data_IF_944886287902
#
_entry.id   IF_944886287902
#
_cell.length_a   1.000
_cell.length_b   1.000
_cell.length_c   1.000
_cell.angle_alpha   90.00
_cell.angle_beta   90.00
_cell.angle_gamma   90.00
#
_symmetry.space_group_name_H-M   'P 1'
#
loop_
_entity.id
_entity.type
_entity.pdbx_description
1 polymer ?
#
# COMPACT_ATOMS: atom_id res chain seq x y z
N UNK A 1 -8.27 -24.92 -69.31
CA UNK A 1 -7.63 -23.52 -68.61
C UNK A 1 -8.33 -23.50 -67.55
N UNK A 2 -9.36 -23.93 -67.23
CA UNK A 2 -10.08 -23.57 -65.96
C UNK A 2 -9.28 -24.19 -64.94
N UNK A 3 -9.15 -25.25 -64.57
CA UNK A 3 -8.30 -26.37 -63.34
C UNK A 3 -7.34 -25.15 -62.39
N UNK A 4 -6.13 -24.78 -63.81
CA UNK A 4 -5.04 -23.87 -62.97
C UNK A 4 -5.79 -22.35 -62.18
N UNK A 5 -6.49 -21.77 -62.69
CA UNK A 5 -6.85 -20.52 -62.38
C UNK A 5 -7.13 -20.74 -60.95
N UNK A 6 -8.05 -21.91 -60.87
CA UNK A 6 -8.84 -21.87 -59.28
C UNK A 6 -8.12 -22.36 -58.30
N UNK A 7 -7.11 -23.28 -58.82
CA UNK A 7 -5.54 -23.67 -57.90
C UNK A 7 -4.58 -22.36 -57.27
N UNK A 8 -4.65 -21.21 -57.87
CA UNK A 8 -3.90 -20.05 -57.73
C UNK A 8 -4.59 -19.53 -56.77
N UNK A 9 -6.09 -18.95 -57.06
CA UNK A 9 -6.76 -18.10 -56.40
C UNK A 9 -7.31 -18.71 -55.21
N UNK A 10 -7.47 -19.71 -54.91
CA UNK A 10 -6.93 -20.81 -53.59
C UNK A 10 -6.07 -20.71 -52.72
N UNK A 11 -4.57 -20.80 -53.18
CA UNK A 11 -3.46 -20.43 -53.00
C UNK A 11 -3.20 -19.25 -52.11
N UNK A 12 -3.99 -18.06 -53.20
CA UNK A 12 -4.21 -16.79 -52.63
C UNK A 12 -4.71 -16.42 -51.54
N UNK A 13 -5.93 -16.56 -51.27
CA UNK A 13 -7.11 -16.77 -50.25
C UNK A 13 -6.67 -17.63 -48.98
N UNK A 14 -6.15 -18.72 -49.19
CA UNK A 14 -5.35 -19.29 -47.95
C UNK A 14 -3.92 -18.33 -47.38
N UNK A 15 -3.29 -17.70 -48.31
CA UNK A 15 -1.94 -17.13 -47.81
C UNK A 15 -2.62 -15.57 -47.08
N UNK A 16 -3.28 -15.11 -47.73
CA UNK A 16 -4.22 -14.00 -46.79
C UNK A 16 -4.73 -14.05 -45.73
N UNK A 17 -5.32 -15.29 -45.75
CA UNK A 17 -5.79 -15.77 -44.57
C UNK A 17 -5.20 -16.22 -43.18
N UNK A 18 -3.62 -16.44 -43.86
CA UNK A 18 -2.69 -17.13 -42.66
C UNK A 18 -1.92 -15.79 -42.22
N UNK A 19 -2.31 -14.46 -43.20
CA UNK A 19 -1.42 -13.77 -42.92
C UNK A 19 -2.22 -12.81 -41.97
N UNK A 20 -3.38 -12.39 -42.14
CA UNK A 20 -4.06 -12.08 -40.95
C UNK A 20 -4.22 -12.56 -40.29
N UNK A 21 -4.42 -13.80 -39.86
CA UNK A 21 -4.36 -14.73 -38.79
C UNK A 21 -3.53 -14.37 -37.65
N UNK A 22 -2.00 -14.01 -38.40
CA UNK A 22 -0.92 -13.90 -37.88
C UNK A 22 -1.06 -12.47 -37.73
N UNK A 23 -0.97 -11.38 -38.36
CA UNK A 23 -1.31 -9.27 -37.89
C UNK A 23 -2.20 -10.15 -36.37
N UNK A 24 -3.19 -10.61 -36.54
CA UNK A 24 -4.19 -10.61 -35.06
C UNK A 24 -3.51 -11.08 -34.12
N UNK A 25 -2.71 -11.95 -34.25
CA UNK A 25 -1.93 -13.19 -33.15
C UNK A 25 -0.71 -12.08 -32.92
N UNK A 26 -0.60 -11.25 -33.37
CA UNK A 26 1.14 -10.39 -32.79
C UNK A 26 0.42 -9.16 -32.44
N UNK A 27 -0.83 -8.44 -32.77
CA UNK A 27 -1.71 -7.62 -32.15
C UNK A 27 -2.04 -7.66 -30.53
N UNK A 28 -2.18 -8.68 -30.81
CA UNK A 28 -3.12 -9.38 -29.24
C UNK A 28 -2.28 -9.71 -28.44
N UNK A 29 -0.67 -9.82 -28.64
CA UNK A 29 0.31 -10.06 -27.71
C UNK A 29 1.02 -8.77 -27.39
N UNK A 30 0.75 -7.56 -28.79
CA UNK A 30 1.16 -6.59 -28.23
C UNK A 30 0.91 -5.39 -27.24
N UNK A 31 -0.57 -5.50 -26.65
CA UNK A 31 -1.18 -5.04 -25.81
C UNK A 31 -1.54 -5.59 -24.24
N UNK A 32 -0.66 -7.05 -24.35
CA UNK A 32 0.06 -7.48 -23.20
C UNK A 32 0.64 -6.71 -22.20
N UNK A 33 0.51 -5.98 -21.81
CA UNK A 33 1.28 -4.90 -20.66
C UNK A 33 2.36 -5.55 -19.90
N UNK A 34 3.01 -6.66 -19.83
CA UNK A 34 3.90 -7.41 -19.15
C UNK A 34 5.45 -6.76 -19.99
N UNK A 35 5.23 -5.62 -19.33
CA UNK A 35 7.19 -5.41 -19.51
C UNK A 35 7.78 -6.11 -18.32
N UNK A 36 8.85 -6.49 -18.29
CA UNK A 36 9.78 -6.53 -17.21
C UNK A 36 10.12 -5.68 -16.38
N UNK A 37 9.15 -5.73 -14.98
CA UNK A 37 10.12 -4.97 -13.98
C UNK A 37 11.69 -5.07 -14.10
N UNK A 38 12.28 -3.45 -14.57
CA UNK A 38 13.48 -4.15 -14.62
C UNK A 38 13.85 -3.90 -13.28
N UNK A 39 14.97 -5.06 -12.98
CA UNK A 39 15.02 -5.51 -11.66
C UNK A 39 16.90 -4.36 -11.63
N UNK A 40 16.48 -3.01 -11.52
CA UNK A 40 17.18 -2.19 -10.82
C UNK A 40 17.88 -2.90 -9.87
N UNK A 41 19.17 -3.09 -9.06
CA UNK A 41 19.91 -3.62 -8.17
C UNK A 41 19.76 -2.97 -7.12
N UNK A 42 18.41 -3.43 -6.81
CA UNK A 42 17.61 -2.42 -4.85
C UNK A 42 18.84 -3.42 -4.27
N UNK A 43 19.57 -2.63 -3.67
CA UNK A 43 21.00 -2.80 -3.12
C UNK A 43 19.86 -2.76 -1.60
N UNK A 44 19.33 -4.07 -1.04
CA UNK A 44 18.65 -4.41 -0.30
C UNK A 44 19.30 -3.66 1.16
N UNK A 45 19.14 -2.71 2.06
CA UNK A 45 19.36 -2.26 3.14
C UNK A 45 20.19 -3.34 3.73
N UNK A 46 21.26 -2.86 4.15
CA UNK A 46 22.11 -3.21 4.93
C UNK A 46 22.16 -4.82 5.69
N UNK A 47 20.87 -4.54 6.14
CA UNK A 47 19.89 -6.60 6.66
C UNK A 47 19.26 -7.41 5.88
N UNK A 48 18.97 -6.62 4.48
CA UNK A 48 18.17 -7.33 3.37
C UNK A 48 16.76 -6.95 3.50
N UNK A 49 15.82 -7.06 2.88
CA UNK A 49 14.58 -7.26 2.82
C UNK A 49 13.66 -8.22 3.34
N UNK A 50 12.92 -7.88 4.49
CA UNK A 50 12.00 -8.70 5.48
C UNK A 50 10.62 -9.68 4.76
N UNK A 51 10.83 -10.58 4.85
CA UNK A 51 9.47 -11.46 3.89
C UNK A 51 8.18 -10.64 4.47
N UNK A 52 7.13 -10.44 3.60
CA UNK A 52 6.07 -10.05 3.90
C UNK A 52 5.38 -11.78 4.26
N UNK A 53 4.26 -11.45 5.42
CA UNK A 53 3.60 -12.58 5.88
C UNK A 53 2.62 -13.14 4.57
N UNK A 54 2.23 -14.34 4.66
CA UNK A 54 1.12 -15.09 4.33
C UNK A 54 0.01 -14.08 3.61
N UNK A 55 -0.34 -13.49 4.95
CA UNK A 55 -1.78 -12.53 5.45
C UNK A 55 -1.69 -11.62 4.44
N UNK A 56 -0.35 -10.59 3.77
CA UNK A 56 -1.01 -9.76 3.11
C UNK A 56 -1.21 -10.57 1.34
N UNK A 57 -1.44 -11.84 1.11
CA UNK A 57 -1.94 -12.10 -0.24
C UNK A 57 -3.13 -12.86 -0.04
N UNK A 58 -3.14 -13.41 1.08
CA UNK A 58 -4.42 -14.60 1.68
C UNK A 58 -5.47 -13.35 2.21
N UNK A 59 -5.47 -12.36 2.88
CA UNK A 59 -6.52 -11.64 3.75
C UNK A 59 -7.25 -10.50 2.79
N UNK A 60 -7.94 -10.14 2.76
CA UNK A 60 -8.47 -8.64 2.22
C UNK A 60 -8.06 -8.10 3.38
N UNK A 61 -7.68 -6.69 3.14
CA UNK A 61 -7.22 -5.17 3.80
C UNK A 61 -8.60 -4.34 3.76
N UNK A 62 -8.62 -3.50 4.70
CA UNK A 62 -9.28 -2.13 4.95
C UNK A 62 -8.98 -1.23 5.80
N UNK A 63 -9.00 0.12 4.92
CA UNK A 63 -8.83 1.20 6.54
C UNK A 63 -9.83 1.20 7.16
N UNK A 64 -9.35 1.78 8.57
CA UNK A 64 -10.21 1.51 9.92
C UNK A 64 -9.72 2.86 10.05
N UNK A 65 -11.22 3.54 10.86
CA UNK A 65 -11.16 4.24 11.98
C UNK A 65 -12.48 4.52 12.62
N UNK A 66 -12.31 4.17 13.88
CA UNK A 66 -13.03 4.45 14.75
C UNK A 66 -14.35 5.56 15.10
N UNK A 67 -13.99 6.49 14.31
CA UNK A 67 -15.10 7.86 14.47
C UNK A 67 -16.26 7.52 13.93
N UNK A 68 -17.62 7.78 14.85
CA UNK A 68 -18.78 7.54 14.24
C UNK A 68 -19.50 9.18 14.23
N UNK A 69 -18.80 9.79 14.88
CA UNK A 69 -19.56 11.40 14.68
C UNK A 69 -18.47 12.95 14.13
N UNK A 70 -17.72 12.47 14.54
CA UNK A 70 -16.26 13.21 14.36
C UNK A 70 -16.27 13.88 12.69
N UNK A 71 -16.96 14.98 12.13
CA UNK A 71 -16.45 15.20 10.59
C UNK A 71 -14.91 15.79 10.16
N UNK A 72 -14.30 16.09 11.63
CA UNK A 72 -13.00 17.30 10.84
C UNK A 72 -11.70 16.12 11.91
N UNK A 73 -10.56 16.62 11.90
CA UNK A 73 -9.62 15.93 12.22
C UNK A 73 -9.75 16.66 13.71
N UNK A 74 -9.94 18.05 13.63
CA UNK A 74 -10.25 18.78 15.28
C UNK A 74 -11.38 18.22 15.84
N UNK A 75 -12.14 17.46 15.63
CA UNK A 75 -13.42 16.83 16.12
C UNK A 75 -12.94 15.76 17.30
N UNK A 76 -11.91 15.04 16.43
CA UNK A 76 -11.57 13.44 17.27
C UNK A 76 -11.03 13.51 18.49
N UNK A 77 -10.32 14.82 18.85
CA UNK A 77 -9.51 14.16 20.14
C UNK A 77 -10.98 14.60 20.86
N UNK A 78 -11.76 15.03 21.11
CA UNK A 78 -13.20 14.88 22.04
C UNK A 78 -14.44 14.14 22.30
N UNK A 79 -14.00 13.01 20.71
CA UNK A 79 -14.84 11.84 20.57
C UNK A 79 -14.30 10.41 21.39
N UNK A 80 -14.85 9.80 22.30
CA UNK A 80 -14.78 8.86 23.26
C UNK A 80 -15.45 7.63 22.40
N UNK A 81 -14.36 6.89 21.92
CA UNK A 81 -14.31 5.52 21.52
C UNK A 81 -14.12 4.34 22.25
N UNK A 82 -15.50 3.82 22.38
CA UNK A 82 -15.29 2.42 23.51
C UNK A 82 -14.93 1.11 22.66
N UNK A 83 -14.24 0.56 23.85
CA UNK A 83 -13.77 -0.82 23.28
C UNK A 83 -14.79 -1.72 22.45
N UNK A 84 -16.41 -1.68 22.90
CA UNK A 84 -17.56 -2.40 22.39
C UNK A 84 -18.12 -1.64 20.88
N UNK A 85 -18.15 -0.63 20.99
CA UNK A 85 -18.01 0.31 19.64
C UNK A 85 -16.94 -0.21 18.22
N UNK A 86 -15.52 -0.74 18.93
CA UNK A 86 -14.64 -1.24 18.11
C UNK A 86 -15.01 -2.42 17.93
N UNK A 87 -15.52 -3.64 18.87
CA UNK A 87 -15.75 -4.89 19.03
C UNK A 87 -16.88 -5.26 17.82
N UNK A 88 -17.42 -4.24 17.69
CA UNK A 88 -19.02 -3.88 17.05
C UNK A 88 -18.34 -3.76 15.16
N UNK A 89 -17.55 -2.71 15.11
CA UNK A 89 -16.65 -2.71 13.78
C UNK A 89 -15.82 -3.73 13.17
N UNK A 90 -15.44 -3.96 14.80
CA UNK A 90 -13.99 -5.10 13.75
C UNK A 90 -15.07 -6.40 13.35
N UNK A 91 -15.90 -7.18 14.17
CA UNK A 91 -16.51 -7.79 13.96
C UNK A 91 -17.87 -8.16 12.66
N UNK A 92 -18.09 -6.96 12.01
CA UNK A 92 -19.00 -6.26 10.61
C UNK A 92 -17.77 -6.66 9.76
N UNK A 93 -16.58 -6.26 9.92
CA UNK A 93 -15.59 -6.36 8.99
C UNK A 93 -14.97 -7.67 9.04
N UNK A 94 -15.06 -8.72 9.72
CA UNK A 94 -14.95 -10.08 9.30
C UNK A 94 -15.94 -10.70 8.63
N UNK A 95 -17.04 -10.23 9.34
CA UNK A 95 -17.97 -10.89 9.12
C UNK A 95 -18.30 -10.78 7.31
N UNK A 96 -18.06 -9.19 7.05
CA UNK A 96 -17.55 -8.97 5.23
C UNK A 96 -16.28 -9.54 4.64
N UNK A 97 -15.57 -10.25 5.60
CA UNK A 97 -14.50 -11.15 4.73
C UNK A 97 -12.89 -10.60 4.77
N UNK A 98 -13.32 -9.14 5.97
CA UNK A 98 -11.86 -9.38 5.76
C UNK A 98 -10.72 -9.15 6.95
N UNK A 99 -9.55 -9.18 6.33
CA UNK A 99 -9.05 -10.19 7.89
C UNK A 99 -7.53 -9.14 7.59
N UNK A 100 -7.71 -8.32 7.71
CA UNK A 100 -6.66 -7.28 7.91
C UNK A 100 -7.04 -5.84 7.92
N UNK A 101 -6.88 -5.13 9.37
CA UNK A 101 -6.74 -3.70 8.98
C UNK A 101 -6.06 -2.42 9.12
N UNK A 102 -6.17 -1.74 7.91
CA UNK A 102 -5.04 -0.71 8.69
C UNK A 102 -5.29 0.57 9.06
N UNK A 103 -4.87 0.99 10.23
CA UNK A 103 -4.90 2.24 11.42
C UNK A 103 -3.79 3.23 10.95
N UNK A 104 -3.77 4.07 11.14
CA UNK A 104 -3.08 5.61 10.39
C UNK A 104 -1.85 6.42 11.60
N UNK A 105 -2.12 6.09 12.71
CA UNK A 105 -1.27 6.63 13.98
C UNK A 105 -0.86 5.67 14.81
N UNK A 106 0.06 6.04 15.38
CA UNK A 106 0.25 5.05 16.92
C UNK A 106 -0.35 5.66 18.18
N UNK A 107 -1.84 5.78 18.88
CA UNK A 107 -1.75 6.24 19.89
C UNK A 107 -2.80 5.11 21.06
N UNK A 108 -3.11 5.55 22.15
CA UNK A 108 -4.33 4.79 23.01
C UNK A 108 -5.44 4.59 22.52
N UNK A 109 -5.71 6.15 21.80
CA UNK A 109 -7.37 6.09 21.32
C UNK A 109 -8.23 4.96 20.41
N UNK A 110 -6.67 5.00 19.55
CA UNK A 110 -7.63 3.70 18.31
C UNK A 110 -6.16 2.96 18.03
N UNK A 111 -5.29 2.82 18.11
CA UNK A 111 -4.18 1.98 17.55
C UNK A 111 -4.17 0.59 18.85
N UNK A 112 -3.61 1.49 20.05
CA UNK A 112 -3.57 0.19 21.02
C UNK A 112 -5.05 -0.17 21.44
N UNK A 113 -5.82 0.09 20.93
CA UNK A 113 -7.21 0.02 21.47
C UNK A 113 -7.73 -1.30 20.53
N UNK A 114 -7.64 -0.68 19.15
CA UNK A 114 -8.05 -1.73 17.96
C UNK A 114 -6.88 -3.06 18.37
N UNK A 115 -6.04 -2.88 18.70
CA UNK A 115 -4.96 -4.18 18.92
C UNK A 115 -5.26 -5.11 20.73
N UNK A 116 -5.99 -4.61 21.21
CA UNK A 116 -6.26 -4.54 22.30
C UNK A 116 -7.67 -5.32 22.22
N UNK A 117 -8.56 -4.85 21.58
CA UNK A 117 -9.79 -5.67 21.21
C UNK A 117 -9.64 -6.79 20.51
N UNK A 118 -8.88 -6.84 19.41
CA UNK A 118 -8.51 -8.61 19.19
C UNK A 118 -8.28 -9.53 19.29
N UNK A 119 -6.92 -8.81 20.34
CA UNK A 119 -6.17 -10.13 21.43
C UNK A 119 -7.77 -10.45 22.50
N UNK A 120 -8.14 -9.66 23.00
CA UNK A 120 -8.94 -9.60 24.30
C UNK A 120 -10.41 -10.48 23.83
N UNK A 121 -10.95 -10.07 22.49
CA UNK A 121 -11.47 -11.17 21.98
C UNK A 121 -11.27 -12.10 21.02
N UNK A 122 -9.94 -12.55 21.21
CA UNK A 122 -9.76 -13.40 20.42
C UNK A 122 -9.95 -13.46 18.34
N UNK A 123 -10.16 -12.53 17.58
CA UNK A 123 -10.57 -11.64 16.58
C UNK A 123 -9.50 -12.55 15.74
N UNK A 124 -10.13 -13.01 14.49
CA UNK A 124 -8.85 -13.35 13.29
C UNK A 124 -8.44 -12.36 12.43
N UNK A 125 -8.14 -11.01 13.18
CA UNK A 125 -7.71 -10.10 12.38
C UNK A 125 -6.46 -9.76 12.91
N UNK A 126 -5.38 -9.33 11.21
CA UNK A 126 -4.05 -8.73 11.68
C UNK A 126 -4.14 -6.94 11.47
N UNK A 127 -3.02 -6.45 12.36
CA UNK A 127 -3.41 -4.64 12.02
C UNK A 127 -2.17 -4.52 11.16
N UNK A 128 -2.17 -3.82 9.90
CA UNK A 128 -0.85 -2.92 9.26
C UNK A 128 -1.40 -1.50 10.13
N UNK A 129 -0.05 -1.24 10.87
CA UNK A 129 0.15 -0.39 12.18
C UNK A 129 0.83 0.94 11.43
N UNK A 130 0.03 2.41 11.51
CA UNK A 130 0.45 3.18 10.95
C UNK A 130 1.49 3.68 11.91
N UNK A 131 1.73 4.67 11.50
CA UNK A 131 2.88 5.81 12.93
C UNK A 131 2.72 7.60 11.61
N UNK A 132 1.97 7.97 12.16
CA UNK A 132 1.71 9.30 11.19
C UNK A 132 2.92 10.56 11.72
N UNK A 133 3.55 10.56 10.46
CA UNK A 133 5.24 11.55 10.84
C UNK A 133 4.53 12.87 10.11
N UNK A 134 5.17 13.83 10.71
CA UNK A 134 5.43 15.29 9.94
C UNK A 134 6.58 15.72 9.94
N UNK A 135 6.53 16.68 9.35
CA UNK A 135 8.26 17.67 8.52
C UNK A 135 7.92 19.04 10.05
N UNK A 136 9.43 18.76 10.39
CA UNK A 136 9.63 19.98 11.22
C UNK A 136 9.14 19.39 12.82
N UNK A 137 8.96 17.94 13.50
CA UNK A 137 8.21 17.75 14.45
C UNK A 137 9.27 16.92 15.01
N UNK A 138 10.00 16.95 15.18
CA UNK A 138 11.23 15.52 15.64
C UNK A 138 10.81 15.04 16.76
N UNK A 139 10.05 16.00 17.94
CA UNK A 139 9.77 15.48 19.22
C UNK A 139 8.55 14.41 19.58
N UNK A 140 7.47 15.21 18.08
CA UNK A 140 6.37 14.40 17.96
C UNK A 140 6.59 12.86 17.35
N UNK A 141 7.08 13.20 16.26
CA UNK A 141 7.75 11.93 15.37
C UNK A 141 8.40 11.06 16.49
N UNK A 142 9.21 11.23 17.44
CA UNK A 142 10.07 10.39 18.31
C UNK A 142 9.07 9.65 18.92
N UNK A 143 8.00 10.42 19.48
CA UNK A 143 7.07 10.20 20.44
C UNK A 143 5.95 9.00 19.83
N UNK A 144 5.72 9.30 18.82
CA UNK A 144 4.79 8.20 17.62
C UNK A 144 5.95 7.22 17.00
N UNK A 145 6.86 6.93 17.24
CA UNK A 145 7.65 5.88 16.81
C UNK A 145 8.32 5.52 17.94
N UNK A 146 8.53 5.96 19.53
CA UNK A 146 8.27 4.93 20.66
C UNK A 146 6.84 4.05 20.71
N UNK A 147 5.68 4.61 21.00
CA UNK A 147 4.61 4.57 21.18
C UNK A 147 4.22 3.01 19.85
N UNK A 148 4.29 3.49 18.60
CA UNK A 148 3.99 2.22 17.36
C UNK A 148 5.09 1.10 17.20
N UNK A 149 6.57 1.19 18.26
CA UNK A 149 7.42 -0.13 18.62
C UNK A 149 7.26 -0.47 19.89
N UNK A 150 6.77 0.10 20.77
CA UNK A 150 6.15 -0.87 22.03
C UNK A 150 4.96 -1.54 21.36
N UNK A 151 3.59 -1.00 20.58
CA UNK A 151 2.81 -1.71 19.85
C UNK A 151 3.31 -2.86 19.64
N UNK A 152 3.99 -2.77 18.81
CA UNK A 152 4.47 -3.78 17.82
C UNK A 152 4.93 -4.79 18.32
N UNK A 153 6.09 -4.69 19.74
CA UNK A 153 6.84 -5.21 20.25
C UNK A 153 5.31 -6.31 20.91
N UNK A 154 4.30 -5.76 21.30
CA UNK A 154 3.60 -6.00 22.81
C UNK A 154 2.42 -6.76 21.82
N UNK A 155 2.26 -6.68 20.53
CA UNK A 155 1.15 -7.26 19.72
C UNK A 155 2.17 -8.25 18.09
N UNK A 156 2.90 -9.10 18.53
CA UNK A 156 3.62 -9.02 17.32
C UNK A 156 2.92 -10.11 16.72
N UNK A 157 2.18 -10.68 17.54
CA UNK A 157 1.05 -12.08 16.40
C UNK A 157 -0.21 -11.29 15.77
N UNK A 158 -0.32 -9.97 16.06
CA UNK A 158 -1.61 -9.29 15.62
C UNK A 158 -0.96 -8.48 14.65
N UNK A 159 0.23 -7.51 14.76
CA UNK A 159 0.68 -6.32 14.22
C UNK A 159 1.63 -7.09 12.81
N UNK A 160 0.71 -7.29 11.51
CA UNK A 160 1.18 -8.05 10.25
C UNK A 160 2.46 -6.57 9.69
N UNK A 161 2.29 -5.89 9.90
CA UNK A 161 3.48 -4.68 9.15
C UNK A 161 3.29 -3.63 9.63
N UNK A 162 4.20 -2.22 10.15
CA UNK A 162 4.54 -1.56 10.01
C UNK A 162 4.58 0.09 9.09
N UNK A 163 3.89 0.54 9.26
CA UNK A 163 4.14 1.91 8.49
C UNK A 163 4.89 3.21 8.79
N UNK A 164 5.38 4.01 8.70
CA UNK A 164 6.30 5.35 9.03
C UNK A 164 5.82 6.25 7.33
N UNK A 165 4.75 7.14 8.20
CA UNK A 165 4.65 8.08 7.22
C UNK A 165 3.66 7.66 6.63
N UNK A 166 2.28 8.73 6.09
CA UNK A 166 1.30 8.60 5.31
C UNK A 166 1.23 9.95 4.43
N UNK A 167 1.57 9.58 3.06
CA UNK A 167 1.39 10.68 2.41
C UNK A 167 2.52 12.12 2.77
N UNK A 168 3.91 11.40 3.43
CA UNK A 168 4.54 12.65 4.15
C UNK A 168 5.51 12.67 2.44
N UNK A 169 5.87 12.59 1.86
CA UNK A 169 6.78 12.68 0.37
C UNK A 169 6.18 13.21 -0.78
N UNK A 170 4.98 13.96 -0.94
CA UNK A 170 4.39 14.03 -1.68
C UNK A 170 4.55 15.76 -1.72
N UNK A 171 4.25 16.22 -2.53
CA UNK A 171 4.71 18.40 -2.50
C UNK A 171 3.36 19.11 -2.44
N UNK A 172 2.45 18.35 -2.31
CA UNK A 172 0.94 18.98 -1.38
C UNK A 172 0.56 18.57 -0.46
N UNK A 173 1.60 18.01 0.35
CA UNK A 173 1.20 17.20 1.64
C UNK A 173 1.60 18.41 2.62
N UNK A 174 0.54 18.48 3.72
CA UNK A 174 0.63 20.06 4.70
C UNK A 174 1.32 19.27 6.09
N UNK A 175 2.04 18.23 5.40
CA UNK A 175 2.96 17.65 6.71
C UNK A 175 4.41 17.33 6.23
N UNK A 176 4.51 17.65 5.30
CA UNK A 176 5.83 16.99 4.12
C UNK A 176 6.85 16.55 4.69
N UNK A 177 7.63 15.70 4.93
CA UNK A 177 8.94 15.31 5.46
C UNK A 177 10.18 15.04 4.32
N UNK A 178 11.04 15.51 4.30
CA UNK A 178 12.86 15.39 3.84
C UNK A 178 12.35 13.82 3.14
N UNK A 179 13.14 13.26 2.28
CA UNK A 179 13.34 12.08 1.97
C UNK A 179 14.42 10.97 3.00
N UNK A 180 14.83 12.02 3.13
CA UNK A 180 16.38 11.26 4.14
C UNK A 180 16.39 11.66 5.60
N UNK A 181 15.51 12.27 6.05
CA UNK A 181 14.74 11.97 7.34
C UNK A 181 13.66 11.14 7.72
N UNK A 182 12.54 11.19 6.71
CA UNK A 182 11.83 10.08 6.88
C UNK A 182 12.93 8.67 6.65
N UNK A 183 13.79 8.25 5.87
CA UNK A 183 14.48 7.21 6.56
C UNK A 183 15.03 6.81 6.56
N UNK A 184 15.74 7.75 7.64
CA UNK A 184 16.05 7.60 9.10
C UNK A 184 15.10 7.11 9.96
N UNK A 185 14.10 7.71 9.94
CA UNK A 185 12.96 7.75 10.82
C UNK A 185 12.47 5.92 11.09
N UNK A 186 12.32 5.88 9.77
CA UNK A 186 11.93 3.70 9.10
C UNK A 186 13.62 3.09 9.48
N UNK A 187 14.77 3.58 9.11
CA UNK A 187 15.59 2.76 9.62
C UNK A 187 15.77 2.33 11.43
N UNK A 188 15.37 3.90 11.91
CA UNK A 188 15.32 3.93 13.25
C UNK A 188 14.08 2.74 14.44
N UNK A 189 12.92 2.67 13.46
CA UNK A 189 11.78 1.81 14.15
C UNK A 189 12.42 0.29 13.51
N UNK A 190 12.74 0.29 11.97
CA UNK A 190 13.23 -0.89 11.60
C UNK A 190 13.91 -1.48 12.30
N UNK A 191 14.92 -0.83 13.43
CA UNK A 191 15.69 -1.58 14.19
C UNK A 191 15.35 -2.04 15.51
N UNK A 192 14.65 -1.87 15.70
CA UNK A 192 13.65 -2.11 17.05
C UNK A 192 12.48 -2.64 16.85
N UNK A 193 12.07 -3.61 15.84
CA UNK A 193 11.19 -4.04 15.46
C UNK A 193 11.21 -5.47 14.70
N UNK A 194 10.54 -6.32 14.68
CA UNK A 194 10.85 -7.68 13.82
C UNK A 194 9.74 -8.00 12.43
N UNK A 195 8.63 -7.10 12.56
CA UNK A 195 7.84 -6.29 11.43
C UNK A 195 8.21 -6.37 10.15
N UNK A 196 8.11 -6.16 9.20
CA UNK A 196 8.28 -5.56 7.97
C UNK A 196 8.05 -4.08 8.06
N UNK A 197 8.51 -3.49 7.31
CA UNK A 197 8.43 -1.97 7.47
C UNK A 197 8.41 -0.91 6.23
N UNK A 198 7.70 0.01 6.02
CA UNK A 198 7.10 0.69 4.73
C UNK A 198 6.76 2.03 5.21
N UNK A 199 6.42 2.93 3.96
CA UNK A 199 6.31 4.13 3.87
C UNK A 199 4.94 4.26 3.36
N UNK A 200 3.46 4.65 3.81
CA UNK A 200 2.56 4.57 2.59
C UNK A 200 2.39 5.88 2.02
N UNK A 201 2.90 6.06 0.74
CA UNK A 201 2.94 7.19 -0.06
C UNK A 201 2.14 7.00 -1.56
N UNK A 202 2.02 8.27 -2.17
CA UNK A 202 0.67 8.24 -3.64
C UNK A 202 1.98 7.69 -4.24
N UNK A 203 1.37 7.07 -5.46
CA UNK A 203 1.85 6.52 -6.45
C UNK A 203 3.07 7.52 -7.16
N UNK A 204 2.46 8.93 -7.14
CA UNK A 204 3.02 10.23 -7.86
C UNK A 204 4.86 9.97 -6.91
N UNK A 205 5.21 10.22 -5.66
CA UNK A 205 6.45 9.82 -5.23
C UNK A 205 7.10 8.89 -5.88
N UNK A 206 6.42 7.26 -5.84
CA UNK A 206 7.17 6.10 -6.56
C UNK A 206 7.58 6.09 -7.50
N UNK A 207 6.46 6.82 -8.68
CA UNK A 207 7.32 6.80 -9.78
C UNK A 207 8.80 7.24 -9.97
N UNK A 208 8.52 8.88 -9.12
CA UNK A 208 10.13 9.88 -9.27
C UNK A 208 11.11 9.10 -9.18
N UNK A 209 12.56 9.62 -9.89
CA UNK A 209 13.99 9.33 -10.34
C UNK A 209 14.41 9.69 -8.89
N UNK A 210 14.04 10.79 -8.21
CA UNK A 210 14.76 11.51 -7.45
C UNK A 210 14.40 11.35 -6.26
N UNK A 211 15.34 11.49 -4.97
CA UNK A 211 14.59 11.40 -3.46
C UNK A 211 14.17 10.17 -2.87
N UNK A 212 14.82 9.12 -3.54
CA UNK A 212 14.44 8.16 -3.28
C UNK A 212 15.32 7.11 -2.12
N UNK A 213 15.90 7.74 -1.12
CA UNK A 213 16.53 7.80 0.20
C UNK A 213 15.40 6.59 0.89
N UNK A 214 14.10 6.59 0.66
CA UNK A 214 13.00 5.91 1.57
C UNK A 214 13.48 4.37 0.91
N UNK A 215 13.76 3.71 -0.40
CA UNK A 215 13.79 2.96 -0.97
C UNK A 215 14.82 1.88 -0.55
N UNK A 216 15.73 2.36 0.27
CA UNK A 216 17.14 1.92 0.59
C UNK A 216 16.44 0.96 2.01
N UNK A 217 15.24 1.76 2.70
CA UNK A 217 15.48 1.11 3.86
C UNK A 217 13.93 0.49 3.93
N UNK A 218 12.65 0.42 3.20
CA UNK A 218 11.67 0.16 3.74
C UNK A 218 11.70 -1.56 2.96
N UNK A 219 10.81 -2.41 3.45
CA UNK A 219 10.93 -4.02 3.00
C UNK A 219 9.93 -4.17 2.02
N UNK A 220 8.95 -3.20 1.72
CA UNK A 220 7.99 -3.55 0.57
C UNK A 220 7.73 -2.04 -0.12
N UNK A 221 6.86 -1.55 -0.67
CA UNK A 221 6.15 0.08 -1.16
C UNK A 221 4.85 0.19 -1.04
N UNK A 222 4.36 1.00 -0.46
CA UNK A 222 2.70 0.89 -0.11
C UNK A 222 2.11 1.84 -1.05
N UNK A 223 1.39 1.62 -1.80
CA UNK A 223 1.42 2.45 -2.89
C UNK A 223 -0.53 3.01 -3.12
N UNK A 224 -0.51 4.47 -2.55
CA UNK A 224 -1.74 4.93 -2.92
C UNK A 224 -2.14 5.43 -3.96
N UNK A 225 -3.12 4.88 -4.76
CA UNK A 225 -3.65 5.80 -6.23
C UNK A 225 -5.11 5.81 -5.64
N UNK A 226 -6.15 7.18 -6.79
CA UNK A 226 -7.10 7.76 -6.03
C UNK A 226 -7.28 8.13 -7.36
N UNK A 227 -7.62 7.15 -8.81
CA UNK A 227 -8.22 7.41 -9.93
C UNK A 227 -9.56 8.24 -10.14
N UNK A 228 -10.30 8.37 -9.01
CA UNK A 228 -11.12 9.13 -9.32
C UNK A 228 -10.73 10.72 -8.74
N UNK A 229 -9.93 10.51 -7.93
CA UNK A 229 -9.24 12.25 -7.62
C UNK A 229 -8.82 12.74 -8.72
N UNK A 230 -7.85 11.83 -9.83
CA UNK A 230 -7.09 11.67 -11.46
C UNK A 230 -7.93 12.27 -11.65
N UNK A 231 -8.95 12.39 -12.10
CA UNK A 231 -9.89 12.28 -13.23
C UNK A 231 -10.44 13.53 -13.28
N UNK A 232 -10.39 14.72 -12.09
CA UNK A 232 -10.14 15.83 -11.67
C UNK A 232 -8.93 16.58 -11.65
N UNK A 233 -7.81 16.12 -11.06
CA UNK A 233 -6.96 16.96 -11.22
C UNK A 233 -5.77 16.16 -11.90
N UNK A 234 -5.53 15.55 -12.83
CA UNK A 234 -4.58 14.82 -13.61
C UNK A 234 -5.49 14.32 -14.88
N UNK A 235 -6.85 14.76 -15.43
CA UNK A 235 -7.75 14.32 -16.14
C UNK A 235 -7.10 13.80 -17.48
N UNK A 236 -6.09 13.29 -17.83
CA UNK A 236 -5.02 13.69 -19.03
C UNK A 236 -4.54 12.04 -18.77
N UNK A 237 -3.97 11.64 -17.62
CA UNK A 237 -3.14 10.87 -16.74
C UNK A 237 -3.44 9.17 -17.14
N UNK A 238 -4.47 9.00 -16.87
CA UNK A 238 -5.39 7.75 -17.01
C UNK A 238 -6.29 7.72 -18.58
N UNK A 239 -6.40 8.60 -19.14
CA UNK A 239 -6.98 8.16 -20.42
C UNK A 239 -6.40 7.49 -22.04
N UNK A 240 -6.31 6.38 -21.73
CA UNK A 240 -5.54 4.85 -22.36
C UNK A 240 -6.63 4.36 -23.62
#
# INVERSE_FOLDING_TARGET
MNAVIFGSIRRTVTVIKVATAAVVVFALTACGGGGTTPVTNVTTTAGGLRPLSVDFISRKAVNYSPFRTSLKNEDRVNEVITDAQVLQDLTLLQTAGFGMVRVFNSDEKVAQRVLRVIQDNGLDLKVYLGMWMAGNSDFDNKKEMAFGVALANSFPNIVAAVSVGNESLVSWSDHKIQPSELAQNIATVRSQIKQPVTTDDNWLFYAKESDRAVFDVIDFAAVHTYSMVDTHFLPDKWDW
#
